data_IF_451110421524
#
_entry.id   IF_451110421524
#
_cell.length_a   1.000
_cell.length_b   1.000
_cell.length_c   1.000
_cell.angle_alpha   90.00
_cell.angle_beta   90.00
_cell.angle_gamma   90.00
#
_symmetry.space_group_name_H-M   'P 1'
#
loop_
_entity.id
_entity.type
_entity.pdbx_description
1 polymer ?
#
# COMPACT_ATOMS: atom_id res chain seq x y z
N UNK A 1 32.21 59.89 40.20
CA UNK A 1 33.02 58.92 39.15
C UNK A 1 31.59 58.02 38.96
N UNK A 2 30.49 57.88 38.17
CA UNK A 2 29.39 56.70 38.16
C UNK A 2 30.07 56.19 36.55
N UNK A 3 30.13 54.27 37.24
CA UNK A 3 30.29 53.75 35.74
C UNK A 3 28.92 53.26 35.67
N UNK A 4 28.74 53.33 34.66
CA UNK A 4 27.84 53.20 33.52
C UNK A 4 27.87 51.81 32.86
N UNK A 5 27.28 50.65 33.59
CA UNK A 5 27.11 49.67 32.94
C UNK A 5 26.09 49.35 32.09
N UNK A 6 26.17 48.96 30.78
CA UNK A 6 25.30 49.06 29.72
C UNK A 6 24.98 47.20 29.18
N UNK A 7 23.62 47.13 29.96
CA UNK A 7 22.99 45.77 29.32
C UNK A 7 23.10 45.52 28.24
N UNK A 8 23.85 44.73 27.63
CA UNK A 8 23.59 44.44 26.77
C UNK A 8 22.68 42.80 26.24
N UNK A 9 21.41 43.64 26.07
CA UNK A 9 20.79 42.40 25.98
C UNK A 9 20.53 41.45 24.57
N UNK A 10 20.50 40.43 25.07
CA UNK A 10 20.60 39.22 24.38
C UNK A 10 20.26 39.26 23.03
N UNK A 11 19.79 39.04 21.67
CA UNK A 11 19.30 39.80 20.59
C UNK A 11 18.85 38.15 20.41
N UNK A 12 17.58 38.21 20.50
CA UNK A 12 16.84 36.89 20.58
C UNK A 12 17.35 36.75 18.57
N UNK A 13 18.03 36.09 17.98
CA UNK A 13 17.81 35.47 16.79
C UNK A 13 16.69 34.22 16.42
N UNK A 14 15.82 35.09 16.51
CA UNK A 14 15.18 34.07 15.72
C UNK A 14 15.60 33.01 15.04
N UNK A 15 15.69 31.63 14.78
CA UNK A 15 16.10 30.80 13.79
C UNK A 15 15.13 30.95 12.84
N UNK A 16 15.33 31.59 11.66
CA UNK A 16 14.62 31.48 10.56
C UNK A 16 14.64 30.07 10.02
N UNK A 17 13.66 29.01 10.26
CA UNK A 17 13.81 27.21 9.71
C UNK A 17 14.08 27.85 8.68
N UNK A 18 14.74 26.62 7.79
CA UNK A 18 14.85 26.76 6.62
C UNK A 18 14.13 26.21 6.09
N UNK A 19 13.62 27.18 5.05
CA UNK A 19 12.99 26.05 4.55
C UNK A 19 12.97 25.14 3.22
N UNK A 20 13.23 23.52 3.52
CA UNK A 20 13.13 22.35 2.56
C UNK A 20 12.52 22.62 0.95
N UNK A 21 13.28 22.34 0.87
CA UNK A 21 12.90 21.96 -0.79
C UNK A 21 12.54 20.31 -1.23
N UNK A 22 11.72 20.24 -1.82
CA UNK A 22 11.29 19.12 -2.17
C UNK A 22 10.78 18.96 -3.74
N UNK A 23 11.27 18.06 -4.73
CA UNK A 23 10.77 17.51 -5.85
C UNK A 23 10.54 16.16 -5.78
N UNK A 24 8.73 16.32 -6.52
CA UNK A 24 8.24 15.42 -6.46
C UNK A 24 8.18 14.91 -7.91
N UNK A 25 8.49 13.67 -8.51
CA UNK A 25 8.90 13.14 -9.64
C UNK A 25 7.84 12.22 -10.32
N UNK A 26 7.31 12.17 -11.46
CA UNK A 26 6.42 11.06 -11.59
C UNK A 26 6.18 11.25 -13.32
N UNK A 27 5.75 10.28 -14.04
CA UNK A 27 5.32 10.63 -15.17
C UNK A 27 3.95 10.64 -15.61
N UNK A 28 3.48 11.69 -15.36
CA UNK A 28 1.93 11.76 -15.65
C UNK A 28 1.20 11.06 -17.18
N UNK A 29 2.17 11.64 -18.42
CA UNK A 29 1.64 11.17 -19.60
C UNK A 29 1.23 9.39 -19.92
N UNK A 30 2.37 8.97 -18.77
CA UNK A 30 1.67 7.47 -18.76
C UNK A 30 0.55 6.74 -18.27
N UNK A 31 -0.05 7.60 -17.54
CA UNK A 31 -0.96 7.43 -16.34
C UNK A 31 -2.04 7.28 -16.62
N UNK A 32 -3.09 6.10 -16.52
CA UNK A 32 -4.10 5.65 -17.01
C UNK A 32 -5.28 6.57 -16.19
N UNK A 33 -6.57 7.47 -16.75
CA UNK A 33 -7.40 8.41 -16.09
C UNK A 33 -7.49 7.60 -14.94
N UNK A 34 -7.87 6.11 -14.34
CA UNK A 34 -8.04 5.92 -12.85
C UNK A 34 -6.73 6.06 -11.93
N UNK A 35 -5.61 5.93 -12.87
CA UNK A 35 -4.45 6.23 -11.73
C UNK A 35 -4.42 7.73 -11.57
N UNK A 36 -4.22 8.06 -12.31
CA UNK A 36 -4.11 9.75 -12.00
C UNK A 36 -4.96 10.16 -10.67
N UNK A 37 -6.04 9.54 -10.65
CA UNK A 37 -6.53 10.06 -9.21
C UNK A 37 -5.80 9.49 -8.19
N UNK A 38 -5.54 8.07 -8.09
CA UNK A 38 -4.58 7.30 -7.39
C UNK A 38 -3.37 8.73 -6.52
N UNK A 39 -3.02 8.97 -8.11
CA UNK A 39 -1.63 9.81 -8.03
C UNK A 39 -1.93 11.38 -7.23
N UNK A 40 -3.20 11.81 -7.44
CA UNK A 40 -3.71 12.72 -6.74
C UNK A 40 -4.02 12.60 -5.28
N UNK A 41 -4.01 11.62 -4.86
CA UNK A 41 -4.31 11.12 -3.58
C UNK A 41 -3.07 11.09 -2.71
N UNK A 42 -2.13 10.02 -3.74
CA UNK A 42 -0.66 10.39 -3.06
C UNK A 42 0.62 11.71 -2.79
N UNK A 43 0.12 12.87 -3.93
CA UNK A 43 0.26 13.76 -3.88
C UNK A 43 -0.09 14.69 -2.64
N UNK A 44 -1.42 15.02 -2.49
CA UNK A 44 -2.10 15.50 -1.33
C UNK A 44 -1.56 15.08 -0.38
N UNK A 45 -1.15 13.88 -0.09
CA UNK A 45 -0.46 13.38 1.12
C UNK A 45 0.75 13.47 1.20
N UNK A 46 1.46 13.68 0.53
CA UNK A 46 2.95 13.90 0.56
C UNK A 46 3.38 15.54 0.65
N UNK A 47 2.45 16.22 0.29
CA UNK A 47 2.52 18.02 0.65
C UNK A 47 1.98 17.93 2.28
N UNK A 48 1.52 17.29 2.74
CA UNK A 48 0.88 17.41 3.91
C UNK A 48 1.75 16.65 4.88
N UNK A 49 2.18 15.14 4.67
CA UNK A 49 3.02 15.13 5.45
C UNK A 49 4.23 16.09 5.22
N UNK A 50 5.03 16.33 4.55
CA UNK A 50 6.29 17.10 3.83
C UNK A 50 5.82 18.78 5.05
N UNK A 51 4.95 18.65 4.98
CA UNK A 51 4.30 20.56 5.42
C UNK A 51 4.21 21.09 4.20
N UNK A 52 3.14 21.57 3.84
CA UNK A 52 2.66 22.55 3.37
C UNK A 52 3.07 24.08 2.89
N UNK A 53 4.09 24.49 4.34
CA UNK A 53 4.54 25.66 4.41
C UNK A 53 6.18 25.36 3.39
N UNK A 54 6.33 24.22 3.25
CA UNK A 54 8.16 23.95 2.18
C UNK A 54 7.43 24.40 0.95
N UNK A 55 9.15 24.19 0.09
CA UNK A 55 8.96 24.44 -1.26
C UNK A 55 8.68 22.99 -1.74
N UNK A 56 7.55 22.69 -2.83
CA UNK A 56 7.12 21.52 -2.80
C UNK A 56 6.91 21.81 -4.57
N UNK A 57 7.97 21.30 -5.77
CA UNK A 57 7.94 21.57 -7.12
C UNK A 57 7.27 20.28 -7.51
N UNK A 58 6.54 20.06 -8.48
CA UNK A 58 5.88 18.79 -9.48
C UNK A 58 6.85 18.55 -10.87
N UNK A 59 7.47 17.67 -10.85
CA UNK A 59 8.15 17.28 -12.02
C UNK A 59 7.26 15.83 -12.73
N UNK A 60 6.74 16.90 -13.80
CA UNK A 60 5.44 15.60 -14.54
C UNK A 60 6.08 14.43 -15.42
N UNK A 61 6.88 14.78 -15.98
CA UNK A 61 7.66 14.18 -17.61
C UNK A 61 8.14 12.97 -17.10
N UNK A 62 8.69 13.05 -15.52
CA UNK A 62 9.50 11.75 -15.31
C UNK A 62 10.89 12.45 -15.63
N UNK A 63 11.49 13.41 -15.77
CA UNK A 63 12.58 13.61 -15.41
C UNK A 63 13.27 14.21 -14.27
N UNK A 64 14.34 13.50 -14.24
CA UNK A 64 15.12 14.13 -12.73
C UNK A 64 16.23 15.32 -12.91
N UNK A 65 17.03 15.16 -13.88
CA UNK A 65 18.14 16.06 -14.71
C UNK A 65 17.98 17.59 -14.19
N UNK A 66 18.65 17.91 -14.01
CA UNK A 66 18.54 19.92 -13.79
C UNK A 66 17.68 20.03 -12.27
N UNK A 67 17.15 19.16 -11.98
CA UNK A 67 16.64 20.12 -10.38
C UNK A 67 17.31 19.66 -9.14
N UNK A 68 17.31 21.03 -8.45
CA UNK A 68 18.17 21.45 -7.23
C UNK A 68 16.86 21.35 -6.27
N UNK A 69 16.54 20.37 -5.39
CA UNK A 69 15.89 20.00 -4.71
C UNK A 69 16.79 19.68 -3.12
N UNK A 70 16.43 19.37 -1.97
CA UNK A 70 17.39 19.12 -1.13
C UNK A 70 16.67 17.46 -1.14
N UNK A 71 15.68 17.17 -0.95
CA UNK A 71 15.00 15.68 -1.20
C UNK A 71 14.02 15.88 -2.21
N UNK A 72 14.17 14.17 -3.19
CA UNK A 72 13.34 13.75 -4.00
C UNK A 72 12.47 13.12 -3.59
N UNK A 73 11.26 12.70 -4.18
CA UNK A 73 10.08 11.84 -4.26
C UNK A 73 9.66 11.41 -5.08
N UNK A 74 10.32 10.33 -5.54
CA UNK A 74 10.05 9.77 -6.88
C UNK A 74 9.00 8.57 -6.94
N UNK A 75 7.70 8.60 -7.83
CA UNK A 75 6.80 7.88 -8.31
C UNK A 75 7.00 7.04 -9.25
N UNK A 76 6.23 5.86 -8.77
CA UNK A 76 6.05 4.53 -10.13
C UNK A 76 7.04 4.62 -10.69
N UNK A 77 7.00 2.91 -11.34
CA UNK A 77 8.12 2.01 -11.99
C UNK A 77 8.89 2.76 -12.74
N UNK A 78 8.53 3.69 -13.61
CA UNK A 78 9.17 4.19 -14.49
C UNK A 78 10.20 5.08 -14.27
N UNK A 79 9.38 5.73 -13.74
CA UNK A 79 10.15 6.98 -12.69
C UNK A 79 11.28 7.06 -12.19
N UNK A 80 11.23 5.57 -11.01
CA UNK A 80 12.49 5.21 -10.12
C UNK A 80 12.88 4.62 -11.08
N UNK A 81 12.66 3.60 -11.77
CA UNK A 81 14.16 3.02 -12.73
C UNK A 81 15.19 4.42 -12.97
N UNK A 82 14.49 5.23 -14.14
CA UNK A 82 15.28 6.17 -14.68
C UNK A 82 15.97 6.87 -13.29
N UNK A 83 15.53 6.95 -12.31
CA UNK A 83 16.31 7.87 -11.08
C UNK A 83 17.40 7.04 -10.55
N UNK A 84 17.15 5.64 -10.45
CA UNK A 84 18.22 4.66 -10.31
C UNK A 84 19.20 4.59 -11.22
N UNK A 85 18.96 5.05 -12.56
CA UNK A 85 20.29 4.89 -13.41
C UNK A 85 20.59 5.98 -13.40
N UNK A 86 20.27 7.25 -13.01
CA UNK A 86 21.12 8.18 -12.76
C UNK A 86 21.79 9.06 -11.68
N UNK A 87 22.58 9.83 -12.12
CA UNK A 87 23.61 10.25 -10.63
C UNK A 87 22.96 11.11 -10.05
N UNK A 88 21.98 10.70 -8.70
CA UNK A 88 21.44 11.41 -8.10
C UNK A 88 21.79 11.82 -6.79
N UNK A 89 22.37 13.08 -6.85
CA UNK A 89 23.04 14.09 -5.17
C UNK A 89 21.87 14.26 -4.00
N UNK A 90 20.65 14.32 -4.23
CA UNK A 90 19.52 14.66 -3.60
C UNK A 90 19.05 13.49 -2.77
N UNK A 91 18.37 13.59 -1.44
CA UNK A 91 18.20 12.69 -0.70
C UNK A 91 16.94 12.13 -1.32
N UNK A 92 16.95 10.73 -1.39
CA UNK A 92 15.73 10.32 -2.15
C UNK A 92 15.04 9.13 -1.67
N UNK A 93 13.25 9.63 -1.86
CA UNK A 93 12.90 8.37 -1.35
C UNK A 93 11.98 8.23 -2.49
N UNK A 94 11.57 6.84 -2.57
CA UNK A 94 10.40 6.33 -3.43
C UNK A 94 9.09 5.87 -3.07
N UNK A 95 8.03 5.86 -3.96
CA UNK A 95 6.97 5.28 -3.51
C UNK A 95 6.04 4.92 -5.04
N UNK A 96 5.15 4.27 -4.67
CA UNK A 96 4.09 3.81 -5.77
C UNK A 96 4.57 2.54 -6.94
N UNK A 97 5.87 1.89 -6.17
CA UNK A 97 6.83 1.02 -7.11
C UNK A 97 6.31 -0.89 -6.71
N UNK A 98 6.56 -1.16 -7.52
CA UNK A 98 5.16 -3.10 -7.25
C UNK A 98 6.71 -3.93 -7.30
N UNK A 99 8.05 -3.13 -6.42
CA UNK A 99 9.04 -4.03 -6.18
C UNK A 99 10.15 -3.79 -5.02
N UNK A 100 10.50 -4.57 -4.25
CA UNK A 100 11.03 -3.94 -3.40
C UNK A 100 12.65 -3.33 -4.03
N UNK A 101 13.20 -2.90 -3.46
CA UNK A 101 14.42 -1.63 -3.79
C UNK A 101 15.28 -1.86 -2.27
N UNK A 102 16.55 -2.52 -2.45
CA UNK A 102 16.92 -2.50 -1.17
C UNK A 102 18.05 -1.28 -1.01
N UNK A 103 18.44 -1.03 -1.83
CA UNK A 103 19.26 0.97 -2.06
C UNK A 103 18.69 1.88 -1.71
N UNK A 104 17.22 2.19 -1.75
CA UNK A 104 16.12 3.37 -1.47
C UNK A 104 15.21 2.82 -0.68
N UNK A 105 15.27 4.54 0.25
CA UNK A 105 14.10 4.49 1.13
C UNK A 105 12.60 4.53 0.40
N UNK A 106 11.37 4.02 1.16
CA UNK A 106 10.39 3.86 0.27
C UNK A 106 9.33 3.23 0.86
N UNK A 107 7.97 3.44 0.22
CA UNK A 107 7.13 2.38 0.56
C UNK A 107 6.43 1.79 -0.82
N UNK A 108 5.94 0.28 -0.74
CA UNK A 108 5.67 -0.32 -1.63
C UNK A 108 4.40 -0.37 -2.11
N UNK A 109 3.73 -0.11 -2.83
CA UNK A 109 2.30 0.39 -3.62
C UNK A 109 1.46 -0.80 -2.58
N UNK A 110 1.63 -2.08 -2.44
CA UNK A 110 0.48 -2.84 -2.19
C UNK A 110 0.76 -3.05 -0.61
N UNK A 111 -0.76 -2.73 0.10
CA UNK A 111 -1.11 -3.57 1.38
C UNK A 111 -0.06 -4.82 1.55
N UNK A 112 0.25 -4.52 2.73
CA UNK A 112 1.54 -5.53 3.85
C UNK A 112 0.64 -6.88 3.68
N UNK A 113 1.11 -7.99 3.43
CA UNK A 113 0.21 -9.34 3.18
C UNK A 113 0.12 -9.97 4.51
N UNK A 114 1.07 -9.84 5.67
CA UNK A 114 0.66 -9.77 7.23
C UNK A 114 -0.63 -8.66 7.31
N UNK A 115 -0.83 -7.75 7.13
CA UNK A 115 -2.39 -7.40 7.29
C UNK A 115 -3.59 -8.00 6.86
N UNK A 116 -3.17 -8.37 5.53
CA UNK A 116 -4.19 -9.02 4.87
C UNK A 116 -4.75 -10.16 5.89
N UNK A 117 -4.03 -11.20 6.00
CA UNK A 117 -3.83 -12.54 7.24
C UNK A 117 -4.60 -11.77 8.76
N UNK A 118 -3.28 -10.92 8.89
CA UNK A 118 -4.27 -10.56 9.72
C UNK A 118 -6.00 -9.98 10.49
N UNK A 119 -6.17 -9.26 9.45
CA UNK A 119 -7.52 -8.75 9.47
C UNK A 119 -8.18 -10.04 9.22
N UNK A 120 -7.92 -10.91 8.00
CA UNK A 120 -8.39 -12.29 7.86
C UNK A 120 -8.92 -13.43 9.66
N UNK A 121 -7.70 -13.43 10.21
CA UNK A 121 -7.88 -13.87 11.16
C UNK A 121 -9.19 -13.29 12.51
N UNK A 122 -9.04 -11.66 12.42
CA UNK A 122 -9.77 -10.99 13.33
C UNK A 122 -11.41 -11.14 12.83
N UNK A 123 -11.63 -10.77 10.99
CA UNK A 123 -12.72 -10.58 11.00
C UNK A 123 -13.16 -12.33 10.77
N UNK A 124 -12.66 -13.50 10.29
CA UNK A 124 -13.24 -14.85 9.84
C UNK A 124 -12.11 -15.84 10.45
N UNK A 125 -12.20 -16.15 11.91
CA UNK A 125 -11.26 -16.97 13.11
C UNK A 125 -11.05 -18.39 12.72
N UNK A 126 -12.31 -19.24 12.38
CA UNK A 126 -12.11 -20.15 11.38
C UNK A 126 -11.16 -20.54 10.47
N UNK A 127 -10.93 -19.39 9.70
CA UNK A 127 -9.62 -19.39 8.18
C UNK A 127 -8.62 -19.98 8.81
N UNK A 128 -8.01 -21.58 8.18
CA UNK A 128 -7.03 -21.81 8.57
C UNK A 128 -6.27 -22.12 7.40
N UNK A 129 -6.46 -21.69 6.12
CA UNK A 129 -5.99 -21.83 5.42
C UNK A 129 -6.37 -21.28 3.95
N UNK A 130 -5.55 -20.22 3.04
CA UNK A 130 -5.40 -19.44 2.23
C UNK A 130 -5.15 -19.87 1.01
N UNK A 131 -5.80 -19.75 -0.45
CA UNK A 131 -5.53 -20.28 -1.59
C UNK A 131 -5.21 -19.10 -2.15
N UNK A 132 -4.43 -18.62 -2.98
CA UNK A 132 -4.11 -17.43 -3.80
C UNK A 132 -3.41 -18.22 -5.37
N UNK A 133 -3.95 -17.08 -6.02
CA UNK A 133 -3.24 -17.27 -7.63
C UNK A 133 -2.46 -16.51 -8.04
N UNK A 134 -1.46 -16.47 -8.06
CA UNK A 134 -0.75 -15.66 -8.22
C UNK A 134 0.13 -15.19 -9.97
N UNK A 135 0.00 -14.33 -11.02
CA UNK A 135 0.66 -13.99 -11.88
C UNK A 135 2.00 -14.65 -11.68
N UNK A 136 2.50 -15.53 -12.74
CA UNK A 136 4.27 -15.75 -12.89
C UNK A 136 5.10 -14.63 -13.44
N UNK A 137 4.30 -13.68 -14.21
CA UNK A 137 5.12 -12.29 -14.41
C UNK A 137 4.61 -11.33 -13.26
N UNK A 138 4.07 -11.64 -12.38
CA UNK A 138 3.99 -10.37 -11.28
C UNK A 138 5.34 -10.38 -10.20
N UNK A 139 5.65 -9.20 -9.81
CA UNK A 139 6.55 -8.84 -8.80
C UNK A 139 5.45 -8.06 -7.48
N UNK A 140 4.64 -8.47 -7.52
CA UNK A 140 3.60 -7.44 -6.60
C UNK A 140 3.59 -7.75 -5.22
N UNK A 141 4.01 -9.59 -5.49
CA UNK A 141 3.89 -10.36 -3.99
C UNK A 141 5.19 -11.03 -3.64
N UNK A 142 5.80 -11.33 -2.92
CA UNK A 142 7.08 -11.71 -2.61
C UNK A 142 6.07 -13.32 -2.24
N UNK A 143 6.56 -14.83 -2.64
CA UNK A 143 5.81 -15.75 -2.07
C UNK A 143 6.30 -15.98 -1.36
N UNK A 144 7.59 -16.13 -0.32
CA UNK A 144 8.28 -16.46 1.11
C UNK A 144 7.36 -15.62 2.13
N UNK A 145 7.40 -14.40 1.72
CA UNK A 145 6.87 -13.47 2.77
C UNK A 145 4.84 -13.69 2.94
N UNK A 146 4.28 -14.32 1.71
CA UNK A 146 2.92 -14.16 1.72
C UNK A 146 3.02 -15.58 2.62
N UNK A 147 3.81 -16.74 2.84
CA UNK A 147 3.65 -18.13 3.39
C UNK A 147 4.27 -17.95 4.88
N UNK A 148 5.04 -16.77 5.27
CA UNK A 148 5.56 -16.21 6.73
C UNK A 148 4.80 -15.68 7.28
N UNK A 149 4.04 -14.74 6.29
CA UNK A 149 2.82 -13.97 6.96
C UNK A 149 1.64 -14.89 7.44
N UNK A 150 1.41 -15.49 6.67
CA UNK A 150 0.52 -16.47 6.91
C UNK A 150 0.72 -17.25 8.44
N UNK A 151 1.80 -18.05 8.20
CA UNK A 151 2.28 -18.72 9.54
C UNK A 151 2.43 -18.28 10.45
N UNK A 152 2.83 -16.96 10.55
CA UNK A 152 2.65 -15.77 12.17
C UNK A 152 1.40 -15.97 12.62
N UNK A 153 0.42 -15.77 12.01
CA UNK A 153 -1.45 -15.89 12.24
C UNK A 153 -2.04 -17.28 12.68
N UNK A 154 -0.94 -18.22 12.09
CA UNK A 154 -1.69 -19.73 12.39
C UNK A 154 -2.65 -20.13 10.50
N UNK A 155 -2.39 -19.14 9.80
CA UNK A 155 -3.15 -19.38 8.45
C UNK A 155 -1.83 -20.31 7.45
N UNK A 156 -2.06 -21.81 6.68
CA UNK A 156 -1.89 -22.30 5.94
C UNK A 156 -1.64 -21.46 4.52
N UNK A 157 -0.80 -21.44 3.80
CA UNK A 157 -1.03 -20.80 2.94
C UNK A 157 -0.20 -21.12 1.31
N UNK A 158 -1.66 -21.65 0.58
CA UNK A 158 -1.11 -22.71 -0.53
C UNK A 158 -1.61 -21.20 -2.41
N UNK A 159 -0.34 -21.58 -2.51
CA UNK A 159 0.01 -20.62 -3.85
C UNK A 159 0.36 -21.45 -5.53
N UNK A 160 -0.76 -20.97 -6.01
CA UNK A 160 -0.60 -21.81 -7.42
C UNK A 160 -0.30 -20.66 -8.61
N UNK A 161 0.59 -20.57 -8.95
CA UNK A 161 1.07 -20.09 -10.32
C UNK A 161 0.21 -20.01 -11.74
N UNK A 162 -0.18 -19.14 -12.24
CA UNK A 162 -0.78 -18.86 -13.69
C UNK A 162 0.30 -18.38 -14.60
N UNK A 163 0.37 -18.45 -15.68
CA UNK A 163 0.72 -17.81 -16.69
C UNK A 163 -0.16 -16.89 -17.46
N UNK A 164 -1.42 -17.20 -17.60
CA UNK A 164 -2.50 -16.88 -18.75
C UNK A 164 -3.63 -16.91 -17.92
N UNK A 165 -5.12 -16.36 -18.90
CA UNK A 165 -6.32 -16.27 -18.15
C UNK A 165 -7.07 -17.44 -17.97
N UNK A 166 -6.36 -18.42 -19.07
CA UNK A 166 -6.86 -19.67 -19.50
C UNK A 166 -6.56 -21.04 -18.02
N UNK A 167 -5.47 -20.80 -18.17
CA UNK A 167 -4.36 -21.44 -16.50
C UNK A 167 -5.23 -21.07 -15.24
N UNK A 168 -5.53 -20.01 -15.55
CA UNK A 168 -5.60 -19.61 -14.16
C UNK A 168 -7.59 -19.50 -14.18
N UNK A 169 -8.47 -19.32 -15.07
CA UNK A 169 -9.49 -20.31 -14.96
C UNK A 169 -9.71 -21.60 -14.56
N UNK A 170 -8.88 -22.34 -15.15
CA UNK A 170 -8.71 -23.87 -14.73
C UNK A 170 -8.34 -23.92 -13.10
N UNK A 171 -7.47 -23.46 -12.78
CA UNK A 171 -7.28 -23.37 -11.10
C UNK A 171 -8.45 -23.05 -10.47
N UNK A 172 -8.65 -21.71 -10.92
CA UNK A 172 -9.80 -20.96 -9.99
C UNK A 172 -11.17 -22.13 -9.95
N UNK A 173 -11.22 -22.94 -11.28
CA UNK A 173 -12.40 -23.78 -11.08
C UNK A 173 -12.92 -25.01 -10.49
N UNK A 174 -11.14 -25.89 -10.54
CA UNK A 174 -11.13 -26.41 -9.65
C UNK A 174 -10.93 -26.23 -8.31
N UNK A 175 -10.48 -25.62 -8.11
CA UNK A 175 -9.98 -25.16 -6.27
C UNK A 175 -11.38 -24.93 -5.73
N UNK A 176 -12.36 -23.90 -6.22
CA UNK A 176 -13.32 -23.50 -5.89
C UNK A 176 -14.70 -24.86 -5.64
N UNK A 177 -14.26 -25.76 -6.76
CA UNK A 177 -15.08 -27.03 -6.14
C UNK A 177 -14.74 -28.24 -5.27
N UNK A 178 -14.00 -27.78 -4.20
CA UNK A 178 -13.37 -28.50 -3.18
C UNK A 178 -13.48 -27.73 -1.83
N UNK A 179 -12.92 -26.36 -2.12
CA UNK A 179 -12.97 -25.45 -0.81
C UNK A 179 -14.21 -25.96 0.23
N UNK A 180 -13.69 -25.71 1.37
CA UNK A 180 -14.43 -25.77 2.59
C UNK A 180 -14.94 -24.68 3.52
N UNK A 181 -15.50 -24.66 4.62
CA UNK A 181 -16.03 -23.25 5.15
C UNK A 181 -14.99 -22.83 6.46
N UNK A 182 -13.48 -23.46 6.09
CA UNK A 182 -12.22 -23.23 6.88
C UNK A 182 -11.41 -22.62 5.77
N UNK A 183 -11.51 -22.41 4.77
CA UNK A 183 -10.70 -22.24 3.55
C UNK A 183 -11.36 -20.98 3.21
N UNK A 184 -10.12 -20.08 2.55
CA UNK A 184 -10.17 -18.50 1.88
C UNK A 184 -9.35 -19.39 0.43
N UNK A 185 -10.28 -18.39 -0.34
CA UNK A 185 -9.59 -17.69 -1.64
C UNK A 185 -9.24 -15.80 -1.58
N UNK A 186 -7.73 -16.11 -1.68
CA UNK A 186 -7.38 -14.55 -1.38
C UNK A 186 -7.29 -14.02 -3.32
N UNK A 187 -7.86 -13.01 -3.76
CA UNK A 187 -8.08 -12.56 -4.83
C UNK A 187 -6.84 -11.27 -4.63
N UNK A 188 -5.18 -11.59 -4.91
CA UNK A 188 -4.31 -10.38 -4.97
C UNK A 188 -4.55 -9.19 -5.60
N UNK A 189 -3.79 -8.57 -5.27
CA UNK A 189 -3.88 -7.27 -6.09
C UNK A 189 -2.74 -7.24 -7.07
N UNK A 190 -3.39 -6.44 -8.38
CA UNK A 190 -3.02 -6.72 -9.76
C UNK A 190 -3.60 -8.08 -10.33
N UNK A 191 -4.35 -9.29 -9.65
CA UNK A 191 -4.83 -9.65 -10.53
C UNK A 191 -5.43 -9.40 -11.75
N UNK A 192 -4.88 -10.25 -12.99
CA UNK A 192 -5.59 -9.84 -14.15
C UNK A 192 -6.05 -10.60 -14.75
N UNK A 193 -6.52 -12.14 -14.04
CA UNK A 193 -7.26 -13.44 -14.47
C UNK A 193 -8.85 -13.35 -13.89
N UNK A 194 -9.17 -12.43 -12.79
CA UNK A 194 -10.60 -12.54 -12.42
C UNK A 194 -11.34 -11.19 -13.10
N UNK A 195 -11.68 -11.98 -14.19
CA UNK A 195 -12.81 -11.39 -14.64
C UNK A 195 -14.56 -11.39 -14.30
N UNK A 196 -15.43 -10.33 -14.47
CA UNK A 196 -16.97 -10.38 -13.99
C UNK A 196 -17.45 -11.98 -13.77
N UNK A 197 -16.86 -13.03 -14.72
CA UNK A 197 -17.71 -13.85 -15.06
C UNK A 197 -17.44 -15.16 -13.99
N UNK A 198 -16.18 -15.23 -14.02
CA UNK A 198 -15.19 -15.62 -12.76
C UNK A 198 -15.70 -15.44 -11.46
N UNK A 199 -15.31 -14.29 -11.42
CA UNK A 199 -15.77 -13.69 -10.21
C UNK A 199 -17.40 -14.31 -9.74
N UNK A 200 -18.30 -14.09 -10.16
CA UNK A 200 -19.71 -14.57 -10.30
C UNK A 200 -19.66 -15.75 -10.16
N UNK A 201 -19.04 -16.80 -10.13
CA UNK A 201 -18.79 -18.08 -10.44
C UNK A 201 -18.22 -18.54 -8.97
N UNK A 202 -17.35 -18.09 -8.99
CA UNK A 202 -16.19 -18.25 -7.59
C UNK A 202 -17.32 -17.94 -6.15
N UNK A 203 -18.14 -16.63 -6.72
CA UNK A 203 -18.82 -15.88 -5.20
C UNK A 203 -20.23 -16.74 -4.93
N UNK A 204 -20.60 -17.65 -6.13
CA UNK A 204 -21.86 -18.28 -5.87
C UNK A 204 -21.37 -20.29 -5.80
N UNK A 205 -20.26 -20.30 -5.70
CA UNK A 205 -19.76 -21.36 -5.34
C UNK A 205 -19.26 -21.20 -3.70
N UNK A 206 -18.73 -20.13 -3.32
CA UNK A 206 -18.45 -19.54 -1.75
C UNK A 206 -19.56 -19.50 -1.09
N UNK A 207 -20.74 -18.93 -1.80
CA UNK A 207 -22.44 -19.09 -1.15
C UNK A 207 -22.59 -20.15 -0.95
N UNK A 208 -22.44 -21.38 -1.92
CA UNK A 208 -22.94 -22.74 -1.42
C UNK A 208 -22.20 -23.30 -0.42
N UNK A 209 -21.17 -23.53 -0.90
CA UNK A 209 -19.88 -24.13 0.41
C UNK A 209 -19.41 -23.58 1.13
N UNK A 210 -19.95 -22.25 1.68
CA UNK A 210 -19.15 -21.41 2.94
C UNK A 210 -17.89 -21.28 2.74
N UNK A 211 -17.44 -21.23 1.79
CA UNK A 211 -15.59 -20.99 1.97
C UNK A 211 -15.60 -19.37 1.72
N UNK A 212 -14.66 -18.65 2.41
CA UNK A 212 -14.09 -17.45 2.19
C UNK A 212 -13.62 -16.59 0.92
N UNK A 213 -13.92 -16.01 0.00
CA UNK A 213 -13.61 -15.29 -1.01
C UNK A 213 -13.52 -13.72 -0.27
N UNK A 214 -12.20 -13.08 -0.58
CA UNK A 214 -11.25 -11.88 -0.16
C UNK A 214 -10.44 -11.30 -1.37
N UNK A 215 -10.76 -10.25 -1.18
CA UNK A 215 -10.05 -9.22 -2.75
C UNK A 215 -9.13 -8.08 -1.93
N UNK A 216 -8.22 -7.65 -2.83
CA UNK A 216 -7.50 -6.46 -2.44
C UNK A 216 -7.66 -5.35 -3.65
N UNK A 217 -9.20 -5.93 -4.22
CA UNK A 217 -9.55 -4.70 -4.71
C UNK A 217 -11.57 -4.98 -4.40
N UNK A 218 -11.67 -3.19 -3.92
CA UNK A 218 -12.93 -2.87 -3.55
C UNK A 218 -13.67 -3.14 -4.25
N UNK A 219 -14.00 -2.86 -5.30
CA UNK A 219 -14.50 -2.81 -6.52
C UNK A 219 -15.73 -4.45 -6.13
N UNK A 220 -14.70 -5.02 -5.48
CA UNK A 220 -15.30 -6.68 -5.95
C UNK A 220 -16.11 -6.86 -4.61
N UNK A 221 -16.30 -6.43 -3.38
CA UNK A 221 -17.19 -6.02 -2.54
C UNK A 221 -18.66 -6.17 -2.70
N UNK A 222 -19.08 -5.03 -3.20
CA UNK A 222 -20.27 -4.71 -3.98
C UNK A 222 -20.50 -5.99 -5.03
N UNK A 223 -20.27 -6.76 -5.03
CA UNK A 223 -20.33 -7.85 -6.26
C UNK A 223 -20.45 -9.13 -4.99
N UNK A 224 -20.00 -9.24 -4.20
CA UNK A 224 -20.33 -10.32 -2.54
C UNK A 224 -19.20 -10.52 -2.52
N UNK A 225 -17.66 -10.64 -2.61
CA UNK A 225 -16.46 -10.49 -1.84
C UNK A 225 -16.87 -10.30 -0.26
N UNK A 226 -16.53 -10.89 0.51
CA UNK A 226 -16.96 -10.63 1.61
C UNK A 226 -15.87 -9.77 2.45
N UNK A 227 -14.85 -9.39 1.91
CA UNK A 227 -13.87 -7.99 2.28
C UNK A 227 -13.10 -7.99 1.46
N UNK A 228 -12.44 -6.30 1.05
CA UNK A 228 -11.38 -6.21 0.42
C UNK A 228 -10.45 -5.46 1.50
N UNK A 229 -9.24 -5.56 1.44
CA UNK A 229 -8.41 -4.74 1.51
C UNK A 229 -7.34 -3.62 1.05
N UNK A 230 -7.48 -2.50 0.87
CA UNK A 230 -6.88 -1.81 -0.39
C UNK A 230 -6.04 -0.97 0.00
N UNK A 231 -4.80 -0.28 -0.26
CA UNK A 231 -4.00 1.05 -0.31
C UNK A 231 -4.75 2.21 0.37
N UNK A 232 -4.43 2.99 1.40
CA UNK A 232 -4.81 4.40 1.68
C UNK A 232 -4.19 4.88 0.92
N UNK A 233 -3.95 5.34 -0.59
CA UNK A 233 -3.16 6.09 -1.01
C UNK A 233 -2.65 7.56 -0.55
N UNK A 234 -3.72 8.66 -0.11
CA UNK A 234 -3.71 9.25 0.75
C UNK A 234 -2.11 9.38 1.79
N UNK A 235 -2.73 8.22 2.61
CA UNK A 235 -2.18 8.18 3.83
C UNK A 235 -0.41 7.69 3.89
N UNK A 236 -0.51 6.96 2.27
CA UNK A 236 0.84 6.57 2.15
C UNK A 236 1.49 7.94 1.39
N UNK A 237 0.67 8.48 0.83
CA UNK A 237 1.48 10.26 0.70
C UNK A 237 1.75 10.71 1.77
N UNK A 238 1.12 10.88 2.65
CA UNK A 238 1.35 11.23 4.20
C UNK A 238 2.61 11.06 4.93
N UNK A 239 3.10 9.29 4.50
CA UNK A 239 4.19 9.02 4.88
C UNK A 239 5.40 8.54 4.11
N UNK A 240 5.02 9.12 3.03
CA UNK A 240 6.65 9.50 1.95
C UNK A 240 6.37 10.47 2.30
N UNK A 241 5.81 11.65 2.43
CA UNK A 241 6.10 13.32 2.63
C UNK A 241 6.74 13.41 4.22
N UNK A 242 6.57 12.07 5.40
CA UNK A 242 7.12 12.20 6.23
C UNK A 242 8.76 11.71 6.69
N UNK A 243 8.55 10.53 5.53
CA UNK A 243 9.60 9.69 5.73
C UNK A 243 10.62 10.68 4.73
N UNK A 244 10.39 11.50 3.59
CA UNK A 244 11.53 12.56 3.13
C UNK A 244 12.30 13.16 4.14
N UNK A 245 11.49 13.80 4.81
CA UNK A 245 11.74 14.62 5.85
C UNK A 245 12.94 14.10 7.01
N UNK A 246 12.25 12.95 6.85
CA UNK A 246 13.12 12.09 7.96
C UNK A 246 14.19 12.05 7.57
N UNK A 247 14.88 11.23 6.40
CA UNK A 247 16.05 10.86 5.10
C UNK A 247 16.43 12.42 5.19
N UNK A 248 15.69 13.30 4.84
CA UNK A 248 16.76 14.73 4.81
C UNK A 248 17.63 14.95 5.95
N UNK A 249 16.78 14.82 7.14
CA UNK A 249 17.65 15.10 8.61
C UNK A 249 18.23 14.33 8.99
N UNK A 250 17.98 13.14 8.67
CA UNK A 250 19.07 11.94 8.71
C UNK A 250 19.71 10.90 7.38
N UNK A 251 20.33 11.99 7.10
CA UNK A 251 20.98 11.34 5.37
C UNK A 251 22.01 9.92 5.40
N UNK A 252 22.55 9.30 6.74
CA UNK A 252 22.64 8.05 7.31
C UNK A 252 22.07 7.25 7.96
N UNK A 253 20.84 7.56 7.44
CA UNK A 253 19.38 6.38 7.90
C UNK A 253 19.76 5.24 6.80
N UNK A 254 20.42 3.84 7.05
CA UNK A 254 20.16 2.72 6.20
C UNK A 254 18.57 3.08 5.39
N UNK A 255 18.92 2.85 3.99
CA UNK A 255 17.88 2.34 3.28
C UNK A 255 17.24 1.31 3.29
N UNK A 256 15.56 2.07 3.40
CA UNK A 256 14.99 0.61 3.40
C UNK A 256 13.79 0.57 2.83
N UNK A 257 13.15 -0.42 2.40
CA UNK A 257 11.49 -0.08 2.05
C UNK A 257 10.32 -0.92 2.67
N UNK A 258 9.31 -0.37 3.52
CA UNK A 258 8.22 -1.14 3.80
C UNK A 258 7.39 -1.13 3.36
N UNK A 259 7.03 -2.36 3.24
CA UNK A 259 5.38 -2.90 3.18
C UNK A 259 4.47 -1.52 3.58
N UNK A 260 3.04 -1.48 2.73
CA UNK A 260 2.27 -0.33 2.96
C UNK A 260 1.13 -0.64 3.98
N UNK A 261 0.92 -0.36 5.45
CA UNK A 261 0.09 -0.36 6.26
C UNK A 261 -0.83 0.45 6.55
N UNK A 262 -0.96 1.28 5.91
CA UNK A 262 -2.10 2.22 5.89
C UNK A 262 -3.23 2.16 4.72
N UNK A 263 -4.32 0.94 5.31
CA UNK A 263 -4.98 0.60 4.32
C UNK A 263 -6.79 1.30 4.49
N UNK A 264 -7.64 0.79 3.58
CA UNK A 264 -9.02 0.86 3.46
C UNK A 264 -9.33 -0.75 3.49
N UNK A 265 -10.24 -1.35 4.78
CA UNK A 265 -11.38 -1.97 4.88
C UNK A 265 -12.15 -1.86 4.50
N UNK A 266 -12.80 -2.57 3.03
CA UNK A 266 -14.16 -2.37 2.66
C UNK A 266 -14.94 -3.81 2.97
N UNK A 267 -16.29 -3.97 3.79
CA UNK A 267 -16.91 -4.87 4.00
C UNK A 267 -18.29 -5.27 3.50
N UNK A 268 -18.37 -6.40 2.85
CA UNK A 268 -19.93 -6.65 2.58
C UNK A 268 -20.76 -7.20 3.65
N UNK A 269 -21.43 -6.34 4.47
CA UNK A 269 -22.28 -6.75 5.45
C UNK A 269 -23.56 -7.89 4.91
N UNK A 270 -23.78 -8.33 3.88
CA UNK A 270 -25.25 -8.67 3.27
C UNK A 270 -24.26 -10.66 3.52
N UNK A 271 -22.82 -10.74 3.04
CA UNK A 271 -22.13 -11.79 2.66
C UNK A 271 -21.61 -12.09 4.08
N UNK A 272 -21.18 -11.39 4.88
CA UNK A 272 -20.78 -11.35 6.26
C UNK A 272 -22.34 -11.76 7.37
N UNK A 273 -23.29 -11.46 7.27
CA UNK A 273 -24.67 -11.71 7.52
C UNK A 273 -24.76 -13.49 7.31
N UNK A 274 -24.52 -13.81 5.84
CA UNK A 274 -24.70 -15.12 5.35
C UNK A 274 -23.81 -16.01 6.38
N UNK A 275 -22.53 -15.29 5.88
CA UNK A 275 -21.30 -16.25 7.01
C UNK A 275 -21.56 -16.03 7.59
N UNK A 276 -22.60 -16.23 8.64
CA UNK A 276 -22.46 -15.73 10.62
C UNK A 276 -21.49 -15.04 10.99
N UNK A 277 -20.66 -14.12 9.91
CA UNK A 277 -19.57 -13.36 10.45
C UNK A 277 -19.98 -12.20 11.28
N UNK A 278 -19.40 -11.45 12.38
CA UNK A 278 -19.69 -10.43 13.05
C UNK A 278 -18.85 -9.39 12.73
N UNK A 279 -18.97 -8.83 11.84
CA UNK A 279 -18.10 -7.34 11.98
C UNK A 279 -18.07 -6.35 13.31
N UNK A 280 -16.84 -6.57 13.94
CA UNK A 280 -16.85 -5.58 15.50
C UNK A 280 -16.68 -4.02 14.96
N UNK A 281 -16.87 -3.14 15.35
CA UNK A 281 -17.25 -1.89 15.66
C UNK A 281 -15.99 -1.60 15.61
N UNK A 282 -15.04 -2.35 16.58
CA UNK A 282 -13.40 -1.64 17.10
C UNK A 282 -12.35 -2.51 16.43
N UNK A 283 -12.69 -3.15 15.14
CA UNK A 283 -11.45 -3.31 14.43
C UNK A 283 -10.59 -2.05 14.21
N UNK A 284 -10.90 -0.80 14.24
CA UNK A 284 -9.89 0.08 14.30
C UNK A 284 -8.66 0.01 14.84
N UNK A 285 -9.35 -0.30 16.19
CA UNK A 285 -8.71 -0.13 17.11
C UNK A 285 -7.43 -1.66 17.50
N UNK A 286 -7.71 -2.25 16.78
CA UNK A 286 -6.92 -3.33 17.20
C UNK A 286 -5.36 -3.62 17.46
N UNK A 287 -4.90 -2.39 16.50
CA UNK A 287 -3.49 -2.26 15.75
C UNK A 287 -3.34 -0.78 15.79
N UNK A 288 -2.70 -0.76 17.21
CA UNK A 288 -2.01 1.34 17.10
C UNK A 288 -0.98 1.43 15.68
N UNK A 289 -0.53 0.71 15.55
CA UNK A 289 0.48 1.21 14.31
C UNK A 289 -0.66 0.96 12.63
N UNK A 290 -1.92 1.03 12.62
CA UNK A 290 -2.38 0.87 12.01
C UNK A 290 -3.61 1.88 11.47
N UNK A 291 -3.40 2.22 10.11
CA UNK A 291 -4.75 3.11 10.00
C UNK A 291 -5.64 2.47 8.74
N UNK A 292 -6.62 1.72 9.93
CA UNK A 292 -7.61 0.93 8.77
C UNK A 292 -8.83 2.12 8.60
N UNK A 293 -9.58 2.38 7.75
CA UNK A 293 -11.04 3.05 7.58
C UNK A 293 -11.74 1.82 7.03
N UNK A 294 -12.85 1.62 7.94
CA UNK A 294 -14.11 0.56 7.84
C UNK A 294 -14.70 1.17 6.65
N UNK A 295 -14.82 0.82 5.29
CA UNK A 295 -15.92 1.10 5.07
C UNK A 295 -17.57 -0.05 4.76
N UNK A 296 -18.32 -0.05 5.56
CA UNK A 296 -19.60 -1.04 5.54
C UNK A 296 -20.71 -0.59 4.30
N UNK A 297 -20.87 -1.86 3.07
CA UNK A 297 -21.35 -1.61 1.91
C UNK A 297 -22.95 -2.62 2.01
#
# INVERSE_FOLDING_TARGET
MAIFILFCSPESRSEVAKQTSLAIVYNSQALRPSVKLIYKDIIGGIRDGFGRKNNIIEVTDGSYQGWSADTLIVLGNYAVQQALAGDIQSSMVVGAISWFEDSVHGLHITADPALVFETMQEIVPRVGKVFIILDTDSRLLNTSDLVMSGKKVGIEVSIKMASNIKDAAVIYSELSKHLQSHEALWIPPGDRFVNKTLLSTLLLRSWKSGFTVISSNPSHVSKGVLFALSPDYYLMGVRLGELALKVYENPHIPPKMWPLRDVKLNVNRRTANHMGVKIQPDLKHSHPDKSIYIQVQ
#
